data_IF_679062481432
#
_entry.id   IF_679062481432
#
_cell.length_a   1.000
_cell.length_b   1.000
_cell.length_c   1.000
_cell.angle_alpha   90.00
_cell.angle_beta   90.00
_cell.angle_gamma   90.00
#
_symmetry.space_group_name_H-M   'P 1'
#
loop_
_entity.id
_entity.type
_entity.pdbx_description
1 polymer ?
#
# COMPACT_ATOMS: atom_id res chain seq x y z
N UNK A 1 -21.40 1.03 0.89
CA UNK A 1 -21.35 -0.09 1.65
C UNK A 1 -22.45 -0.56 2.56
N UNK A 2 -23.25 -1.96 1.92
CA UNK A 2 -24.17 -2.35 2.80
C UNK A 2 -23.99 -2.25 4.09
N UNK A 3 -25.11 -2.71 5.25
CA UNK A 3 -24.70 -3.23 6.82
C UNK A 3 -24.49 -4.47 7.07
N UNK A 4 -24.36 -4.90 5.98
CA UNK A 4 -23.35 -6.58 5.58
C UNK A 4 -21.95 -6.52 5.88
N UNK A 5 -21.73 -5.51 5.05
CA UNK A 5 -20.07 -5.37 5.24
C UNK A 5 -19.49 -4.89 6.76
N UNK A 6 -20.54 -4.03 7.70
CA UNK A 6 -20.16 -3.66 8.66
C UNK A 6 -20.61 -4.92 9.72
N UNK A 7 -21.28 -5.55 9.26
CA UNK A 7 -21.66 -7.25 9.99
C UNK A 7 -20.35 -7.92 10.36
N UNK A 8 -19.61 -8.01 9.30
CA UNK A 8 -18.07 -8.37 9.21
C UNK A 8 -17.08 -8.22 10.07
N UNK A 9 -17.68 -7.36 11.15
CA UNK A 9 -16.36 -7.04 11.86
C UNK A 9 -15.88 -7.40 13.27
N UNK A 10 -17.60 -7.93 13.51
CA UNK A 10 -17.62 -9.03 14.66
C UNK A 10 -17.10 -9.89 14.53
N UNK A 11 -16.74 -10.87 13.61
CA UNK A 11 -16.23 -12.09 12.84
C UNK A 11 -14.45 -12.08 12.63
N UNK A 12 -14.26 -11.07 12.26
CA UNK A 12 -12.53 -10.57 12.77
C UNK A 12 -11.98 -10.55 13.94
N UNK A 13 -12.09 -10.85 15.10
CA UNK A 13 -11.84 -10.75 16.26
C UNK A 13 -12.54 -11.90 16.49
N UNK A 14 -11.77 -13.19 16.82
CA UNK A 14 -11.82 -14.01 17.42
C UNK A 14 -11.54 -13.78 18.93
N UNK A 15 -12.81 -14.44 19.96
CA UNK A 15 -13.16 -14.37 20.89
C UNK A 15 -12.17 -13.85 22.13
N UNK A 16 -11.09 -14.52 21.94
CA UNK A 16 -10.22 -14.46 22.90
C UNK A 16 -8.92 -14.05 22.41
N UNK A 17 -8.87 -13.36 21.42
CA UNK A 17 -6.95 -13.02 20.51
C UNK A 17 -7.24 -10.94 20.82
N UNK A 18 -8.15 -10.74 21.27
CA UNK A 18 -8.26 -9.33 21.39
C UNK A 18 -8.48 -8.60 19.74
N UNK A 19 -8.21 -7.28 20.13
CA UNK A 19 -9.17 -5.89 19.13
C UNK A 19 -8.98 -5.90 17.85
N UNK A 20 -9.24 -6.60 16.44
CA UNK A 20 -9.03 -6.39 15.56
C UNK A 20 -9.96 -5.69 14.50
N UNK A 21 -9.76 -5.02 13.39
CA UNK A 21 -10.15 -3.86 12.75
C UNK A 21 -9.56 -2.91 13.35
N UNK A 22 -10.09 -1.52 12.29
CA UNK A 22 -9.60 -0.26 12.43
C UNK A 22 -10.76 0.34 13.37
N UNK A 23 -10.38 1.17 14.39
CA UNK A 23 -10.66 2.17 15.35
C UNK A 23 -11.77 3.33 14.28
N UNK A 24 -11.44 3.54 13.50
CA UNK A 24 -11.78 4.35 12.38
C UNK A 24 -12.97 3.83 11.98
N UNK A 25 -14.39 3.85 12.32
CA UNK A 25 -15.54 3.44 11.79
C UNK A 25 -15.86 4.04 10.32
N UNK A 26 -16.94 3.16 9.12
CA UNK A 26 -17.04 3.32 8.26
C UNK A 26 -18.08 5.20 8.27
N UNK A 27 -18.31 4.58 9.09
CA UNK A 27 -19.56 6.40 9.61
C UNK A 27 -19.21 7.16 9.86
N UNK A 28 -17.90 7.30 10.67
CA UNK A 28 -17.73 8.42 11.69
C UNK A 28 -17.71 7.83 13.53
N UNK A 29 -16.92 8.65 14.03
CA UNK A 29 -16.63 8.82 15.43
C UNK A 29 -16.01 9.49 16.09
N UNK A 30 -16.79 10.12 17.24
CA UNK A 30 -16.15 10.86 18.21
C UNK A 30 -14.79 10.30 18.99
N UNK A 31 -13.77 10.46 18.81
CA UNK A 31 -12.98 10.07 19.65
C UNK A 31 -13.22 10.52 21.08
N UNK A 32 -13.33 11.53 21.22
CA UNK A 32 -13.32 11.98 22.63
C UNK A 32 -14.44 11.91 23.40
N UNK A 33 -15.38 11.79 22.68
CA UNK A 33 -16.54 11.41 23.42
C UNK A 33 -16.88 9.73 23.88
N UNK A 34 -15.85 8.58 22.91
CA UNK A 34 -16.43 7.51 22.98
C UNK A 34 -17.81 6.96 22.52
N UNK A 35 -17.88 8.00 21.37
CA UNK A 35 -19.20 7.99 20.38
C UNK A 35 -19.04 7.47 19.57
N UNK A 36 -19.48 6.43 18.31
CA UNK A 36 -20.12 6.55 17.04
C UNK A 36 -21.18 6.62 16.54
N UNK A 37 -21.05 7.02 15.35
CA UNK A 37 -22.36 7.01 14.40
C UNK A 37 -23.16 5.44 14.09
N UNK A 38 -24.23 5.38 14.65
CA UNK A 38 -24.63 4.16 14.51
C UNK A 38 -25.05 3.57 13.02
N UNK A 39 -25.28 2.26 12.35
CA UNK A 39 -25.03 2.22 10.89
C UNK A 39 -26.47 2.62 10.23
N UNK A 40 -27.10 3.22 8.98
CA UNK A 40 -28.39 3.67 8.90
C UNK A 40 -28.75 4.93 8.88
N UNK A 41 -28.04 5.62 10.15
CA UNK A 41 -28.55 7.20 10.74
C UNK A 41 -27.48 7.91 9.85
N UNK A 42 -28.44 8.99 9.74
CA UNK A 42 -27.93 10.22 9.39
C UNK A 42 -26.31 11.29 9.93
N UNK A 43 -26.65 11.00 11.17
CA UNK A 43 -25.59 11.97 11.96
C UNK A 43 -26.13 13.34 12.18
N UNK A 44 -27.43 13.53 12.01
CA UNK A 44 -27.91 15.25 12.32
C UNK A 44 -28.45 15.09 13.58
N UNK A 45 -28.15 14.20 14.37
CA UNK A 45 -28.87 14.33 15.85
C UNK A 45 -27.82 13.46 16.76
N UNK A 46 -28.02 14.61 18.06
CA UNK A 46 -26.81 13.36 19.23
C UNK A 46 -27.57 11.62 19.05
N UNK A 47 -28.55 11.45 19.01
CA UNK A 47 -29.32 10.31 19.38
C UNK A 47 -28.91 9.36 18.00
N UNK A 48 -28.72 9.69 16.74
CA UNK A 48 -27.72 9.11 15.70
C UNK A 48 -26.25 8.32 16.39
N UNK A 49 -25.85 8.76 17.21
CA UNK A 49 -24.34 8.27 17.62
C UNK A 49 -24.53 7.67 19.00
N UNK A 50 -23.95 6.24 19.08
CA UNK A 50 -24.02 5.15 20.42
C UNK A 50 -22.68 5.15 21.03
N UNK A 51 -22.44 4.78 22.07
CA UNK A 51 -21.30 4.19 23.03
C UNK A 51 -20.32 3.41 21.77
N UNK A 52 -19.19 3.67 22.15
CA UNK A 52 -17.97 3.04 20.85
C UNK A 52 -18.49 1.44 21.62
N UNK A 53 -18.18 0.69 20.78
CA UNK A 53 -17.41 -0.77 21.13
C UNK A 53 -17.00 -1.47 20.16
N UNK A 54 -16.51 -2.66 20.26
CA UNK A 54 -15.97 -3.46 19.09
C UNK A 54 -16.65 -3.25 17.56
N UNK A 55 -17.77 -3.68 17.78
CA UNK A 55 -18.96 -3.15 16.69
C UNK A 55 -19.12 -2.43 15.78
N UNK A 56 -18.16 -1.57 16.18
CA UNK A 56 -18.48 -0.25 15.43
C UNK A 56 -17.02 -0.30 14.23
N UNK A 57 -15.89 -1.12 14.51
CA UNK A 57 -14.60 -0.84 14.41
C UNK A 57 -15.03 -1.80 12.05
N UNK A 58 -13.98 -0.68 11.61
CA UNK A 58 -14.04 -1.21 10.26
C UNK A 58 -12.82 -2.30 9.78
N UNK A 59 -13.66 -3.21 8.96
CA UNK A 59 -13.02 -4.71 8.62
C UNK A 59 -12.41 -4.08 7.33
N UNK A 60 -11.24 -3.85 7.57
CA UNK A 60 -10.52 -3.83 5.94
C UNK A 60 -10.03 -5.18 5.43
N UNK A 61 -9.83 -6.36 5.93
CA UNK A 61 -8.70 -7.69 5.20
C UNK A 61 -9.84 -7.79 4.26
N UNK A 62 -11.62 -7.83 3.67
CA UNK A 62 -11.93 -8.13 2.83
C UNK A 62 -11.30 -6.70 1.29
N UNK A 63 -10.98 -6.09 2.17
CA UNK A 63 -10.42 -5.07 0.88
C UNK A 63 -9.23 -4.65 1.01
N UNK A 64 -8.50 -5.08 1.56
CA UNK A 64 -6.67 -5.16 1.49
C UNK A 64 -6.70 -6.27 0.82
N UNK A 65 -5.33 -6.35 -0.42
CA UNK A 65 -5.14 -7.61 -1.03
C UNK A 65 -4.08 -8.35 -0.09
N UNK A 66 -4.08 -9.66 0.15
CA UNK A 66 -3.32 -10.45 1.31
C UNK A 66 -2.18 -10.66 0.09
N UNK A 67 -2.02 -11.20 -0.77
CA UNK A 67 -1.33 -11.26 -2.01
C UNK A 67 -1.48 -10.15 -3.45
N UNK A 68 -0.35 -9.81 -3.63
CA UNK A 68 -0.81 -8.62 -4.36
C UNK A 68 -0.52 -9.48 -6.01
N UNK A 69 -1.51 -9.33 -7.24
CA UNK A 69 -1.20 -9.79 -7.98
C UNK A 69 0.16 -8.93 -9.00
N UNK A 70 1.01 -10.20 -9.43
CA UNK A 70 2.18 -9.15 -10.12
C UNK A 70 2.52 -9.96 -11.81
N UNK A 71 2.35 -9.77 -12.34
CA UNK A 71 2.29 -9.87 -13.66
C UNK A 71 3.98 -9.63 -14.04
N UNK A 72 4.54 -10.66 -14.81
CA UNK A 72 6.29 -10.64 -15.19
C UNK A 72 6.33 -11.19 -16.74
N UNK A 73 7.24 -10.26 -17.06
CA UNK A 73 7.73 -10.86 -18.40
C UNK A 73 8.95 -10.44 -18.10
N UNK A 74 9.76 -11.91 -18.94
CA UNK A 74 11.61 -11.30 -18.76
C UNK A 74 11.80 -12.21 -20.32
N UNK A 75 12.88 -11.77 -20.37
CA UNK A 75 13.48 -12.15 -22.08
C UNK A 75 15.04 -12.29 -21.47
N UNK A 76 15.78 -13.46 -21.76
CA UNK A 76 16.92 -13.67 -21.74
C UNK A 76 17.80 -14.38 -22.75
N UNK A 77 18.79 -13.67 -23.14
CA UNK A 77 19.78 -13.93 -24.22
C UNK A 77 20.71 -14.15 -24.43
N UNK A 78 22.05 -15.01 -24.15
CA UNK A 78 23.13 -15.32 -23.92
C UNK A 78 23.87 -15.86 -25.83
N UNK A 79 24.99 -15.51 -26.08
CA UNK A 79 25.73 -15.56 -27.05
C UNK A 79 27.25 -16.02 -26.63
N UNK A 80 27.76 -17.33 -26.92
CA UNK A 80 28.90 -17.00 -27.03
C UNK A 80 29.95 -17.29 -28.16
N UNK A 81 31.02 -17.28 -28.48
CA UNK A 81 31.80 -16.94 -29.65
C UNK A 81 33.33 -17.23 -29.68
N UNK A 82 33.63 -18.17 -30.36
CA UNK A 82 35.15 -18.81 -30.18
C UNK A 82 35.80 -18.00 -31.33
N UNK A 83 36.79 -17.06 -30.84
CA UNK A 83 37.82 -16.23 -31.79
C UNK A 83 38.83 -16.95 -31.90
N UNK A 84 39.17 -17.64 -31.08
CA UNK A 84 40.28 -19.02 -31.50
C UNK A 84 40.49 -19.91 -30.67
N UNK A 85 41.44 -21.11 -30.77
CA UNK A 85 41.32 -22.29 -29.55
C UNK A 85 41.58 -21.34 -28.17
N UNK A 86 42.34 -20.28 -27.67
CA UNK A 86 42.85 -19.40 -26.18
C UNK A 86 41.50 -18.22 -26.56
N UNK A 87 40.75 -17.74 -26.79
CA UNK A 87 40.12 -16.63 -27.09
C UNK A 87 38.49 -16.86 -27.02
N UNK A 88 37.77 -16.60 -26.55
CA UNK A 88 36.35 -16.66 -26.14
C UNK A 88 35.51 -15.32 -26.09
N UNK A 89 34.53 -14.79 -27.17
CA UNK A 89 33.57 -13.58 -27.07
C UNK A 89 32.78 -13.97 -26.01
N UNK A 90 32.10 -13.01 -25.69
CA UNK A 90 30.41 -13.87 -25.14
C UNK A 90 29.45 -12.07 -24.82
N UNK A 91 27.89 -12.73 -24.89
CA UNK A 91 27.43 -11.10 -24.60
C UNK A 91 25.85 -11.80 -24.14
N UNK A 92 25.49 -11.39 -22.96
CA UNK A 92 24.18 -11.34 -22.55
C UNK A 92 23.22 -10.54 -22.40
N UNK A 93 22.28 -10.42 -22.27
CA UNK A 93 21.03 -9.64 -22.41
C UNK A 93 19.96 -10.15 -21.47
N UNK A 94 19.52 -9.43 -20.90
CA UNK A 94 18.08 -9.84 -20.12
C UNK A 94 17.39 -8.16 -20.10
N UNK A 95 15.91 -8.83 -19.80
CA UNK A 95 14.65 -7.58 -20.00
C UNK A 95 13.73 -8.23 -19.05
N UNK A 96 13.46 -7.71 -18.15
CA UNK A 96 12.45 -7.87 -17.03
C UNK A 96 11.06 -6.75 -17.15
N UNK A 97 10.14 -7.01 -17.46
CA UNK A 97 8.75 -5.98 -17.36
C UNK A 97 8.31 -6.61 -15.64
N UNK A 98 7.84 -5.86 -15.07
CA UNK A 98 7.00 -6.41 -13.83
C UNK A 98 5.93 -5.62 -13.81
N UNK A 99 4.76 -5.37 -13.68
CA UNK A 99 3.73 -4.60 -12.86
C UNK A 99 2.95 -5.38 -11.80
N UNK A 100 2.57 -5.10 -11.20
CA UNK A 100 2.30 -5.14 -9.59
C UNK A 100 1.21 -3.66 -9.02
N UNK A 101 0.06 -4.47 -8.69
CA UNK A 101 -0.97 -3.73 -8.01
C UNK A 101 -1.39 -4.18 -6.57
N UNK A 102 -0.97 -3.17 -5.58
CA UNK A 102 -1.12 -2.98 -4.47
C UNK A 102 -2.55 -2.45 -3.95
N UNK A 103 -3.85 -3.14 -3.87
CA UNK A 103 -4.70 -2.58 -3.19
C UNK A 103 -5.25 -2.29 -1.57
N UNK A 104 -5.06 -1.23 -0.57
CA UNK A 104 -5.06 -1.19 0.84
C UNK A 104 -6.83 -0.51 1.07
N UNK A 105 -6.86 -0.46 1.73
CA UNK A 105 -8.36 -0.42 2.63
C UNK A 105 -8.53 1.26 2.52
N UNK A 106 -9.34 1.81 2.29
CA UNK A 106 -9.89 3.41 2.56
C UNK A 106 -8.83 4.55 2.99
N UNK A 107 -8.69 5.85 3.24
CA UNK A 107 -7.52 5.95 4.13
C UNK A 107 -8.62 6.96 5.56
N UNK A 108 -8.38 6.15 6.22
CA UNK A 108 -8.83 7.16 7.01
C UNK A 108 -8.54 8.15 7.77
N UNK A 109 -9.69 9.45 7.55
CA UNK A 109 -9.81 10.49 7.75
C UNK A 109 -9.49 11.22 9.43
N UNK A 110 -9.14 12.07 10.08
CA UNK A 110 -9.54 12.86 11.18
C UNK A 110 -9.59 14.25 10.64
N UNK A 111 -10.71 14.36 11.63
CA UNK A 111 -10.26 16.40 12.05
C UNK A 111 -10.88 16.52 13.36
N UNK A 112 -9.61 16.95 13.83
CA UNK A 112 -9.24 17.59 15.16
C UNK A 112 -9.84 19.15 15.10
N UNK A 113 -10.49 19.49 16.47
CA UNK A 113 -10.52 20.73 16.98
C UNK A 113 -9.45 21.72 17.48
N UNK A 114 -8.46 21.35 15.96
CA UNK A 114 -7.14 22.23 16.91
C UNK A 114 -6.39 22.22 15.36
N UNK A 115 -5.11 22.84 15.25
CA UNK A 115 -4.08 23.08 14.46
C UNK A 115 -3.44 21.97 13.40
N UNK A 116 -3.93 21.21 12.50
CA UNK A 116 -3.62 20.13 11.69
C UNK A 116 -3.92 20.95 10.16
N UNK A 117 -3.26 20.67 9.14
CA UNK A 117 -3.27 21.64 8.18
C UNK A 117 -4.36 20.78 6.89
N UNK A 118 -4.46 19.67 6.90
CA UNK A 118 -5.18 19.41 5.67
C UNK A 118 -6.85 18.71 6.05
N UNK A 119 -7.11 18.33 7.13
CA UNK A 119 -8.54 18.15 6.98
C UNK A 119 -8.92 18.93 8.47
N UNK A 120 -8.78 20.17 8.36
CA UNK A 120 -9.41 21.58 9.38
C UNK A 120 -10.39 21.29 8.41
N UNK A 121 -11.69 20.74 8.45
CA UNK A 121 -13.27 21.18 8.91
C UNK A 121 -13.36 22.33 9.73
N UNK A 122 -12.63 23.67 9.12
CA UNK A 122 -12.86 24.39 9.94
C UNK A 122 -12.61 25.14 11.41
N UNK A 123 -11.85 25.43 11.77
CA UNK A 123 -11.28 25.52 13.28
C UNK A 123 -13.29 26.03 13.96
N UNK A 124 -13.88 25.56 14.33
CA UNK A 124 -15.56 25.93 14.75
C UNK A 124 -16.32 24.85 14.20
N UNK A 125 -16.30 24.06 13.51
CA UNK A 125 -16.88 22.88 12.81
C UNK A 125 -17.21 21.86 14.05
N UNK A 126 -16.08 21.49 14.71
CA UNK A 126 -16.23 20.15 15.86
C UNK A 126 -15.63 20.73 16.99
N UNK A 127 -15.31 22.26 17.35
CA UNK A 127 -15.61 22.79 18.34
C UNK A 127 -16.88 23.20 19.33
N UNK A 128 -16.57 23.26 20.21
CA UNK A 128 -17.83 23.99 20.91
C UNK A 128 -18.95 25.25 21.01
N UNK A 129 -20.35 24.44 20.54
CA UNK A 129 -21.24 25.59 20.07
C UNK A 129 -21.18 26.37 18.82
N UNK A 130 -20.30 25.46 17.85
CA UNK A 130 -19.94 26.22 16.24
C UNK A 130 -20.12 25.05 15.46
N UNK A 131 -20.19 24.02 15.39
CA UNK A 131 -19.61 23.65 14.16
C UNK A 131 -21.30 23.15 13.72
N UNK A 132 -21.51 22.86 12.06
CA UNK A 132 -22.40 22.88 11.53
C UNK A 132 -22.57 21.06 11.30
N UNK A 133 -21.55 20.35 11.46
CA UNK A 133 -21.27 18.98 11.42
C UNK A 133 -20.75 18.44 12.94
N UNK A 134 -20.56 19.28 14.47
CA UNK A 134 -20.61 19.10 15.23
C UNK A 134 -22.02 19.11 16.36
N UNK A 135 -22.65 17.98 16.12
CA UNK A 135 -23.89 17.95 16.60
C UNK A 135 -23.60 17.12 18.13
N UNK A 136 -22.62 17.17 18.96
CA UNK A 136 -22.40 17.09 20.36
C UNK A 136 -22.40 18.26 21.23
N UNK A 137 -21.94 19.07 20.46
CA UNK A 137 -21.48 20.53 21.15
C UNK A 137 -20.49 20.74 22.25
N UNK A 138 -19.36 19.48 21.93
CA UNK A 138 -17.95 19.56 22.43
C UNK A 138 -16.89 19.59 21.64
N UNK A 139 -15.85 19.92 22.80
CA UNK A 139 -14.36 20.13 21.34
C UNK A 139 -14.04 18.58 21.39
N UNK A 140 -13.66 17.87 20.32
CA UNK A 140 -13.58 16.62 19.98
C UNK A 140 -13.39 16.38 19.05
N UNK A 141 -12.41 15.62 18.60
CA UNK A 141 -11.98 14.80 17.12
C UNK A 141 -13.13 14.05 16.41
N UNK A 142 -13.38 14.05 15.43
CA UNK A 142 -14.10 13.08 14.50
C UNK A 142 -13.42 12.12 13.72
N UNK A 143 -13.40 11.53 13.61
CA UNK A 143 -12.99 9.91 12.15
C UNK A 143 -13.64 9.32 11.78
N UNK A 144 -13.19 9.24 10.71
CA UNK A 144 -14.15 7.68 9.71
C UNK A 144 -12.89 7.48 8.66
N UNK A 145 -13.47 6.14 7.82
CA UNK A 145 -13.20 6.07 6.90
C UNK A 145 -13.45 6.57 6.07
N UNK A 146 -13.08 6.98 4.65
CA UNK A 146 -13.66 7.33 3.53
C UNK A 146 -13.87 6.55 2.29
N UNK A 147 -14.86 5.77 2.90
CA UNK A 147 -15.45 4.05 1.79
C UNK A 147 -16.45 4.85 0.71
N UNK A 148 -16.71 5.94 0.79
CA UNK A 148 -17.36 6.28 -0.69
C UNK A 148 -16.21 6.60 -1.94
N UNK A 149 -15.10 6.74 -1.75
CA UNK A 149 -13.93 7.81 -2.03
C UNK A 149 -13.56 5.78 -2.93
N UNK A 150 -13.73 5.12 -2.13
CA UNK A 150 -12.77 3.54 -2.77
C UNK A 150 -11.94 3.22 -2.13
N UNK A 151 -11.20 2.25 -2.49
CA UNK A 151 -9.69 1.85 -1.70
C UNK A 151 -9.05 2.59 -2.46
N UNK A 152 -7.83 2.70 -1.75
CA UNK A 152 -6.31 3.10 -2.06
C UNK A 152 -5.67 1.96 -3.24
N UNK A 153 -5.81 2.47 -4.30
CA UNK A 153 -4.91 1.36 -5.42
C UNK A 153 -3.66 2.14 -6.23
N UNK A 154 -2.10 1.43 -6.01
CA UNK A 154 -1.03 1.79 -6.03
C UNK A 154 -0.93 0.82 -7.17
N UNK A 155 -0.45 1.38 -8.51
CA UNK A 155 0.37 0.56 -9.55
C UNK A 155 1.40 1.07 -9.66
N UNK A 156 2.41 0.07 -10.01
CA UNK A 156 4.17 0.08 -10.23
C UNK A 156 4.28 -0.96 -10.95
N UNK A 157 4.82 0.14 -12.00
CA UNK A 157 6.04 -0.86 -13.24
C UNK A 157 7.21 -0.60 -13.30
N UNK A 158 7.78 -1.34 -13.29
CA UNK A 158 9.14 -1.90 -13.35
C UNK A 158 9.71 -2.41 -14.57
N UNK A 159 10.51 -1.51 -15.13
CA UNK A 159 11.02 -1.87 -16.33
C UNK A 159 12.59 -1.90 -16.27
N UNK A 160 13.11 -3.67 -16.12
CA UNK A 160 15.03 -3.44 -16.25
C UNK A 160 15.38 -4.01 -17.51
N UNK A 161 16.78 -3.62 -17.53
CA UNK A 161 17.30 -3.92 -18.64
C UNK A 161 19.21 -4.23 -18.49
N UNK A 162 19.54 -5.14 -18.77
CA UNK A 162 20.95 -5.30 -18.37
C UNK A 162 21.73 -6.15 -19.86
N UNK A 163 22.57 -5.55 -20.22
CA UNK A 163 23.59 -6.15 -21.10
C UNK A 163 25.47 -6.43 -20.44
N UNK A 164 25.33 -7.32 -20.47
CA UNK A 164 26.61 -7.61 -19.91
C UNK A 164 27.85 -8.62 -21.46
N UNK A 165 28.90 -8.09 -21.91
CA UNK A 165 29.79 -8.48 -23.15
C UNK A 165 31.25 -8.56 -22.55
N UNK A 166 32.07 -9.68 -22.88
CA UNK A 166 33.06 -9.40 -22.42
C UNK A 166 34.37 -10.36 -23.33
N UNK A 167 35.30 -10.42 -23.16
CA UNK A 167 36.64 -11.68 -23.53
C UNK A 167 36.88 -12.59 -22.41
N UNK A 168 36.91 -13.73 -22.74
CA UNK A 168 37.77 -14.44 -21.53
C UNK A 168 38.58 -15.85 -22.38
N UNK A 169 39.57 -15.79 -22.11
CA UNK A 169 41.03 -16.23 -22.55
C UNK A 169 42.15 -16.95 -21.98
N UNK A 170 42.54 -17.89 -21.88
CA UNK A 170 44.40 -18.77 -21.38
C UNK A 170 45.39 -17.90 -22.63
N UNK A 171 46.14 -17.73 -22.04
CA UNK A 171 48.16 -17.69 -22.12
C UNK A 171 49.06 -18.49 -21.00
N UNK A 172 49.34 -19.29 -21.49
CA UNK A 172 50.63 -19.68 -21.12
C UNK A 172 52.03 -18.75 -20.98
N UNK A 173 52.21 -18.96 -19.65
CA UNK A 173 53.17 -18.31 -18.95
C UNK A 173 54.79 -19.10 -18.23
N UNK A 174 55.57 -19.28 -18.46
CA UNK A 174 56.78 -19.81 -17.53
C UNK A 174 56.05 -21.46 -17.45
N UNK A 175 55.78 -22.26 -18.30
CA UNK A 175 55.19 -23.39 -18.05
C UNK A 175 54.09 -23.73 -17.29
N UNK A 176 53.09 -22.55 -17.16
CA UNK A 176 51.65 -22.24 -16.56
C UNK A 176 50.81 -22.06 -17.18
N UNK A 177 49.69 -22.60 -17.62
CA UNK A 177 48.51 -21.66 -18.23
C UNK A 177 47.91 -21.17 -17.23
N UNK A 178 47.46 -19.92 -17.69
CA UNK A 178 46.79 -18.72 -16.89
C UNK A 178 45.16 -18.46 -17.29
N UNK A 179 44.19 -18.54 -16.79
CA UNK A 179 42.74 -18.24 -17.59
C UNK A 179 42.92 -16.29 -16.86
N UNK A 180 42.32 -15.63 -17.58
CA UNK A 180 41.76 -14.52 -17.33
C UNK A 180 39.94 -14.17 -18.28
N UNK A 181 39.45 -13.08 -17.76
CA UNK A 181 38.33 -12.35 -18.18
C UNK A 181 38.42 -11.38 -17.80
N UNK A 182 37.79 -10.27 -18.64
CA UNK A 182 37.11 -9.07 -19.34
C UNK A 182 36.02 -8.85 -19.67
N UNK A 183 35.39 -7.93 -19.04
CA UNK A 183 33.98 -7.78 -19.45
C UNK A 183 33.59 -6.17 -19.33
N UNK A 184 32.42 -6.03 -19.35
CA UNK A 184 31.64 -4.78 -19.11
C UNK A 184 30.34 -5.14 -19.09
N UNK A 185 29.47 -4.61 -17.71
CA UNK A 185 27.84 -4.39 -17.58
C UNK A 185 27.29 -3.23 -17.76
N UNK A 186 26.27 -3.01 -18.52
CA UNK A 186 25.34 -2.08 -18.60
C UNK A 186 24.15 -2.32 -18.12
N UNK A 187 23.35 -1.70 -16.80
CA UNK A 187 22.21 -2.06 -16.17
C UNK A 187 21.84 -1.08 -15.84
N UNK A 188 19.89 -0.90 -16.59
CA UNK A 188 19.32 0.07 -16.35
C UNK A 188 17.93 -0.26 -15.65
N UNK A 189 17.59 0.66 -14.58
CA UNK A 189 15.82 0.16 -14.15
C UNK A 189 14.95 1.42 -14.00
N UNK A 190 14.14 1.39 -14.68
CA UNK A 190 12.78 2.48 -14.75
C UNK A 190 11.77 2.19 -13.68
N UNK A 191 11.38 3.07 -12.80
CA UNK A 191 9.66 2.79 -12.18
C UNK A 191 8.95 4.06 -12.14
N UNK A 192 7.99 3.56 -12.67
CA UNK A 192 6.25 4.33 -12.64
C UNK A 192 5.37 3.66 -11.53
N UNK A 193 4.94 4.50 -10.60
CA UNK A 193 3.73 4.66 -9.43
C UNK A 193 2.84 5.49 -9.45
#
# INVERSE_FOLDING_TARGET
PSPAQNSGYGNFAPATSGICGSSFPAYGRYFGLGTYLQPGKSGASVDDFIPWSNAGRYNYAPVNHVQNPVDRYGVYASSEFDISDNLMAYVQFNYTKSKRVNQLAQVPMTAYGGAGPQWQLNQGRFATGGGYFNVMNEDTSFGFRSIAIGPRIYDYDYDTYGIRAGLEGNFDFGGNNYFWSAGMQLNDAQYDS
#
